data_IF_968167182793
#
_entry.id   IF_968167182793
#
_cell.length_a   1.000
_cell.length_b   1.000
_cell.length_c   1.000
_cell.angle_alpha   90.00
_cell.angle_beta   90.00
_cell.angle_gamma   90.00
#
_symmetry.space_group_name_H-M   'P 1'
#
loop_
_entity.id
_entity.type
_entity.pdbx_description
1 polymer ?
#
# COMPACT_ATOMS: atom_id res chain seq x y z
N UNK A 1 -41.73 -14.49 -27.26
CA UNK A 1 -41.42 -15.53 -26.07
C UNK A 1 -40.94 -16.73 -26.41
N UNK A 2 -41.85 -17.50 -26.60
CA UNK A 2 -41.80 -18.96 -26.73
C UNK A 2 -41.12 -19.43 -27.62
N UNK A 3 -41.09 -18.95 -28.89
CA UNK A 3 -40.01 -19.30 -30.51
C UNK A 3 -38.26 -18.96 -29.70
N UNK A 4 -38.07 -18.21 -29.25
CA UNK A 4 -36.98 -17.75 -28.38
C UNK A 4 -36.62 -18.66 -27.71
N UNK A 5 -37.44 -19.10 -26.46
CA UNK A 5 -37.13 -20.39 -26.22
C UNK A 5 -36.90 -21.87 -26.49
N UNK A 6 -38.08 -21.81 -27.32
CA UNK A 6 -37.59 -22.83 -28.20
C UNK A 6 -36.38 -23.20 -28.94
N UNK A 7 -36.20 -21.89 -29.48
CA UNK A 7 -34.57 -22.25 -30.08
C UNK A 7 -33.49 -22.41 -29.11
N UNK A 8 -33.34 -21.56 -28.00
CA UNK A 8 -32.45 -21.78 -26.51
C UNK A 8 -32.84 -23.50 -26.57
N UNK A 9 -33.57 -24.26 -26.29
CA UNK A 9 -33.44 -25.37 -25.97
C UNK A 9 -33.15 -26.13 -27.29
N UNK A 10 -33.43 -25.96 -28.26
CA UNK A 10 -32.95 -26.98 -29.29
C UNK A 10 -31.99 -26.66 -29.48
N UNK A 11 -30.44 -25.14 -29.50
CA UNK A 11 -29.48 -25.39 -29.42
C UNK A 11 -28.70 -26.43 -28.42
N UNK A 12 -29.20 -26.08 -26.98
CA UNK A 12 -28.71 -26.78 -25.97
C UNK A 12 -28.90 -27.99 -26.17
N UNK A 13 -29.99 -28.65 -26.45
CA UNK A 13 -30.05 -30.21 -26.47
C UNK A 13 -28.71 -30.73 -27.86
N UNK A 14 -28.66 -29.37 -28.94
CA UNK A 14 -27.24 -29.94 -30.01
C UNK A 14 -26.48 -30.17 -29.57
N UNK A 15 -25.80 -28.99 -28.74
CA UNK A 15 -24.71 -28.72 -28.21
C UNK A 15 -24.24 -30.37 -27.01
N UNK A 16 -25.40 -30.59 -26.68
CA UNK A 16 -25.22 -31.76 -25.10
C UNK A 16 -24.78 -32.78 -26.31
N UNK A 17 -24.88 -33.35 -27.35
CA UNK A 17 -24.78 -34.30 -28.07
C UNK A 17 -23.23 -34.57 -28.72
N UNK A 18 -22.70 -33.23 -28.87
CA UNK A 18 -21.13 -32.90 -29.17
C UNK A 18 -20.55 -33.46 -27.74
N UNK A 19 -19.76 -34.53 -27.86
CA UNK A 19 -18.85 -34.79 -26.96
C UNK A 19 -17.31 -34.26 -27.79
N UNK A 20 -17.40 -32.91 -26.97
CA UNK A 20 -16.43 -31.87 -27.85
C UNK A 20 -14.97 -32.59 -26.94
N UNK A 21 -14.72 -33.55 -26.06
CA UNK A 21 -13.33 -33.90 -26.16
C UNK A 21 -13.65 -35.82 -26.58
N UNK A 22 -14.20 -36.13 -27.14
CA UNK A 22 -13.75 -37.19 -28.15
C UNK A 22 -12.44 -37.01 -29.00
N UNK A 23 -11.39 -37.89 -28.33
CA UNK A 23 -9.95 -37.67 -28.63
C UNK A 23 -9.89 -38.71 -30.50
N UNK A 24 -10.92 -38.72 -30.93
CA UNK A 24 -11.00 -39.97 -32.07
C UNK A 24 -11.43 -39.09 -33.18
N UNK A 25 -12.16 -38.05 -32.85
CA UNK A 25 -12.49 -37.30 -33.68
C UNK A 25 -11.32 -35.94 -34.81
N UNK A 26 -9.94 -35.94 -33.54
CA UNK A 26 -8.65 -35.25 -34.00
C UNK A 26 -8.19 -36.33 -34.42
N UNK A 27 -7.62 -35.53 -35.57
CA UNK A 27 -6.14 -36.33 -36.34
C UNK A 27 -4.75 -35.89 -35.39
N UNK A 28 -4.21 -36.51 -34.58
CA UNK A 28 -3.45 -35.67 -33.33
C UNK A 28 -2.29 -36.47 -34.40
N UNK A 29 -1.77 -35.53 -35.91
CA UNK A 29 -0.85 -35.30 -36.05
C UNK A 29 0.50 -34.94 -35.03
N UNK A 30 1.52 -35.86 -34.39
CA UNK A 30 2.20 -35.30 -33.43
C UNK A 30 3.51 -34.29 -34.43
N UNK A 31 3.16 -33.76 -34.54
CA UNK A 31 4.53 -32.30 -34.98
C UNK A 31 4.97 -32.77 -33.69
N UNK A 32 7.01 -33.13 -34.19
CA UNK A 32 7.76 -32.97 -33.52
C UNK A 32 7.65 -31.53 -33.47
N UNK A 33 7.42 -30.75 -32.60
CA UNK A 33 7.75 -29.26 -32.21
C UNK A 33 8.58 -29.02 -31.09
N UNK A 34 9.88 -28.85 -31.55
CA UNK A 34 10.49 -28.35 -30.84
C UNK A 34 10.66 -27.25 -30.02
N UNK A 35 9.90 -26.68 -29.25
CA UNK A 35 9.37 -25.21 -28.73
C UNK A 35 10.80 -25.05 -28.13
N UNK A 36 11.20 -23.55 -28.69
CA UNK A 36 12.44 -23.36 -28.24
C UNK A 36 11.81 -22.38 -26.81
N UNK A 37 12.44 -23.27 -26.05
CA UNK A 37 12.48 -22.75 -24.44
C UNK A 37 12.79 -21.09 -24.22
N UNK A 38 13.74 -21.01 -25.18
CA UNK A 38 14.20 -19.51 -25.25
C UNK A 38 13.19 -18.65 -26.03
N UNK A 39 11.73 -18.79 -26.29
CA UNK A 39 11.01 -17.89 -26.77
C UNK A 39 10.20 -17.27 -25.19
N UNK A 40 10.02 -18.17 -23.98
CA UNK A 40 9.70 -16.97 -22.77
C UNK A 40 10.65 -15.95 -22.13
N UNK A 41 11.82 -16.82 -22.03
CA UNK A 41 13.27 -15.42 -21.54
C UNK A 41 13.19 -14.39 -22.53
N UNK A 42 12.78 -14.63 -24.21
CA UNK A 42 13.23 -13.36 -25.08
C UNK A 42 11.62 -11.76 -24.58
N UNK A 43 10.92 -12.96 -24.25
CA UNK A 43 9.37 -11.83 -24.10
C UNK A 43 10.12 -11.48 -22.80
N UNK A 44 10.88 -12.02 -21.92
CA UNK A 44 11.20 -10.62 -20.62
C UNK A 44 12.19 -9.92 -20.92
N UNK A 45 12.87 -10.26 -21.67
CA UNK A 45 13.47 -8.72 -22.49
C UNK A 45 12.88 -7.92 -23.34
N UNK A 46 12.23 -8.46 -23.84
CA UNK A 46 11.54 -7.30 -24.78
C UNK A 46 9.94 -7.85 -24.52
N UNK A 47 8.66 -7.49 -24.55
CA UNK A 47 7.52 -7.85 -24.14
C UNK A 47 6.74 -8.20 -25.91
N UNK A 48 6.42 -9.28 -26.09
CA UNK A 48 5.71 -9.90 -27.21
C UNK A 48 7.04 -10.72 -27.90
N UNK A 49 8.08 -10.91 -27.64
CA UNK A 49 9.38 -11.19 -28.90
C UNK A 49 9.10 -12.60 -28.98
N UNK A 50 8.61 -13.62 -28.07
CA UNK A 50 8.91 -15.19 -28.07
C UNK A 50 6.97 -14.90 -29.04
N UNK A 51 6.14 -14.72 -29.00
CA UNK A 51 5.10 -14.58 -30.23
C UNK A 51 5.59 -14.30 -31.37
N UNK A 52 6.69 -13.26 -31.85
CA UNK A 52 7.70 -12.66 -33.11
C UNK A 52 7.58 -14.04 -33.50
N UNK A 53 8.82 -14.64 -32.38
CA UNK A 53 9.53 -15.87 -32.92
C UNK A 53 8.85 -17.04 -32.90
N UNK A 54 7.53 -17.29 -32.35
CA UNK A 54 6.84 -18.56 -32.99
C UNK A 54 6.15 -18.34 -34.56
N UNK A 55 6.07 -17.32 -35.03
CA UNK A 55 5.23 -17.03 -35.95
C UNK A 55 3.90 -17.00 -35.70
N UNK A 56 3.54 -15.94 -34.63
CA UNK A 56 2.27 -15.69 -34.30
C UNK A 56 1.70 -14.27 -35.23
N UNK A 57 0.44 -14.35 -35.27
CA UNK A 57 0.17 -12.58 -35.63
C UNK A 57 0.67 -11.57 -34.59
N UNK A 58 1.47 -10.84 -36.02
CA UNK A 58 1.92 -9.07 -35.26
C UNK A 58 1.31 -8.75 -34.38
N UNK A 59 -0.29 -9.17 -34.60
CA UNK A 59 -1.05 -8.26 -33.36
C UNK A 59 -1.07 -9.21 -31.78
N UNK A 60 -0.74 -10.09 -31.86
CA UNK A 60 -0.38 -10.36 -30.57
C UNK A 60 1.02 -9.85 -30.27
N UNK A 61 2.02 -10.35 -30.68
CA UNK A 61 3.07 -9.33 -30.30
C UNK A 61 3.16 -7.58 -29.78
N UNK A 62 2.20 -6.99 -30.73
CA UNK A 62 1.89 -6.12 -30.41
C UNK A 62 0.92 -5.62 -29.15
N UNK A 63 -0.06 -6.46 -29.12
CA UNK A 63 -1.01 -6.15 -27.94
C UNK A 63 0.03 -6.52 -26.29
N UNK A 64 1.08 -7.43 -26.26
CA UNK A 64 1.66 -7.72 -25.28
C UNK A 64 2.33 -6.36 -24.94
N UNK A 65 3.15 -5.97 -26.11
CA UNK A 65 4.30 -4.65 -26.06
C UNK A 65 3.48 -3.66 -25.33
N UNK A 66 2.27 -3.17 -26.08
CA UNK A 66 1.78 -1.76 -25.60
C UNK A 66 1.09 -2.49 -24.33
N UNK A 67 0.54 -3.04 -23.73
CA UNK A 67 0.08 -3.68 -22.32
C UNK A 67 1.12 -3.61 -20.84
N UNK A 68 2.78 -3.66 -21.51
CA UNK A 68 3.76 -3.10 -21.21
C UNK A 68 4.33 -2.11 -21.02
N UNK A 69 4.09 -1.34 -21.81
CA UNK A 69 4.56 0.29 -21.70
C UNK A 69 3.63 0.66 -21.36
N UNK A 70 2.06 0.40 -21.36
CA UNK A 70 1.02 1.11 -20.18
C UNK A 70 1.17 1.22 -18.87
N UNK A 71 1.17 -0.58 -18.88
CA UNK A 71 1.57 -0.68 -17.34
C UNK A 71 2.75 -0.64 -16.76
N UNK A 72 4.29 -0.21 -17.60
CA UNK A 72 5.10 0.23 -16.68
C UNK A 72 5.04 1.79 -16.27
N UNK A 73 4.28 2.63 -17.58
CA UNK A 73 4.06 4.16 -17.42
C UNK A 73 3.49 4.60 -16.14
N UNK A 74 1.91 3.16 -15.77
CA UNK A 74 1.16 3.62 -14.89
C UNK A 74 2.04 3.46 -13.50
N UNK A 75 2.68 2.53 -13.55
CA UNK A 75 3.37 1.84 -12.46
C UNK A 75 4.56 2.62 -11.78
N UNK A 76 5.48 3.76 -12.94
CA UNK A 76 6.43 4.89 -12.53
C UNK A 76 5.68 5.98 -11.81
N UNK A 77 4.49 6.31 -12.71
CA UNK A 77 3.49 7.08 -12.56
C UNK A 77 2.88 7.19 -10.93
N UNK A 78 2.29 6.06 -10.80
CA UNK A 78 1.93 5.86 -9.70
C UNK A 78 2.54 5.83 -8.01
N UNK A 79 3.74 5.07 -8.44
CA UNK A 79 5.07 5.09 -7.82
C UNK A 79 5.95 6.72 -7.73
N UNK A 80 5.78 7.37 -8.55
CA UNK A 80 6.34 8.96 -8.13
C UNK A 80 5.21 10.05 -7.20
N UNK A 81 3.66 9.29 -7.70
CA UNK A 81 2.77 9.99 -6.99
C UNK A 81 3.09 9.72 -5.49
N UNK A 82 2.78 8.22 -5.12
CA UNK A 82 3.29 7.82 -3.49
C UNK A 82 4.28 8.14 -3.09
N UNK A 83 5.39 8.26 -3.59
CA UNK A 83 6.31 8.83 -2.92
C UNK A 83 6.21 10.92 -2.66
N UNK A 84 5.81 11.55 -3.59
CA UNK A 84 5.41 12.78 -3.72
C UNK A 84 4.45 13.17 -2.39
N UNK A 85 3.18 12.20 -1.98
CA UNK A 85 2.32 12.05 -1.03
C UNK A 85 3.24 11.91 0.44
N UNK A 86 3.83 10.91 0.38
CA UNK A 86 4.68 10.28 1.49
C UNK A 86 5.86 11.52 2.21
N UNK A 87 6.77 12.33 0.93
CA UNK A 87 7.81 13.66 1.31
C UNK A 87 6.51 14.70 1.95
N UNK A 88 5.50 15.11 1.22
CA UNK A 88 4.21 16.03 1.52
C UNK A 88 4.01 15.83 2.73
N UNK A 89 3.65 14.66 3.37
CA UNK A 89 3.50 13.86 4.84
C UNK A 89 4.78 14.15 5.57
N UNK A 90 5.73 13.28 5.62
CA UNK A 90 7.31 14.18 6.14
C UNK A 90 7.23 15.06 6.62
N UNK A 91 7.03 15.69 5.38
CA UNK A 91 7.52 17.43 5.56
C UNK A 91 6.95 18.41 6.25
N UNK A 92 5.18 18.29 6.25
CA UNK A 92 4.63 18.41 7.14
C UNK A 92 4.65 18.26 8.51
N UNK A 93 4.90 16.50 8.93
CA UNK A 93 5.12 16.27 10.17
C UNK A 93 6.64 16.55 10.89
N UNK A 94 7.54 17.03 10.28
CA UNK A 94 8.56 17.68 10.41
C UNK A 94 8.44 19.26 10.98
N UNK A 95 7.44 19.94 10.36
CA UNK A 95 7.12 21.13 10.68
C UNK A 95 6.27 21.51 12.27
N UNK A 96 4.95 20.47 11.91
CA UNK A 96 3.69 20.40 12.78
C UNK A 96 3.41 19.54 13.75
N UNK A 97 4.44 18.62 13.85
CA UNK A 97 4.65 17.23 15.12
C UNK A 97 5.88 17.61 15.98
N UNK A 98 5.77 17.59 17.15
CA UNK A 98 7.02 17.76 18.44
C UNK A 98 6.42 16.86 19.56
N UNK A 99 7.52 15.95 20.12
CA UNK A 99 7.90 15.24 20.99
C UNK A 99 7.17 15.94 22.36
N UNK A 100 7.55 17.09 22.68
CA UNK A 100 7.39 17.84 23.55
C UNK A 100 5.78 18.04 23.58
N UNK A 101 5.57 18.64 22.99
CA UNK A 101 3.96 18.89 22.39
C UNK A 101 2.84 17.34 23.17
N UNK A 102 3.52 16.59 22.09
CA UNK A 102 2.94 15.21 22.32
C UNK A 102 2.64 14.62 23.70
N UNK A 103 4.00 14.85 24.94
CA UNK A 103 4.17 14.45 26.28
C UNK A 103 3.03 15.17 26.74
N UNK A 104 3.31 16.69 26.81
CA UNK A 104 2.68 17.38 27.77
C UNK A 104 1.13 17.51 27.48
N UNK A 105 0.58 17.25 26.49
CA UNK A 105 -0.71 17.23 26.07
C UNK A 105 -1.59 16.01 26.57
N UNK A 106 -0.49 14.67 26.25
CA UNK A 106 -1.06 13.32 26.41
C UNK A 106 -0.89 13.47 28.39
N UNK A 107 -0.41 14.08 29.01
CA UNK A 107 -0.70 14.69 30.31
C UNK A 107 -2.08 14.93 30.20
N UNK A 108 -2.16 15.86 29.89
CA UNK A 108 -3.71 16.95 29.81
C UNK A 108 -4.70 16.29 29.86
N UNK A 109 -4.98 15.05 28.90
CA UNK A 109 -5.42 14.32 27.92
C UNK A 109 -6.46 13.20 28.87
N UNK A 110 -5.27 12.30 29.56
CA UNK A 110 -5.35 11.20 30.02
C UNK A 110 -4.77 11.58 32.11
N UNK A 111 -5.30 12.87 32.48
CA UNK A 111 -5.06 12.95 33.78
C UNK A 111 -4.74 11.35 35.04
N UNK A 112 -4.15 11.14 35.55
CA UNK A 112 -3.24 9.91 36.12
C UNK A 112 -3.47 8.33 35.58
N UNK A 113 -3.14 8.58 33.95
CA UNK A 113 -2.96 7.23 32.85
C UNK A 113 -2.12 7.66 31.47
N UNK A 114 -1.51 8.60 31.54
CA UNK A 114 -0.87 9.53 30.86
C UNK A 114 0.86 8.48 30.43
N UNK A 115 0.82 8.15 31.63
CA UNK A 115 2.75 6.93 31.67
C UNK A 115 2.05 6.09 31.02
N UNK A 116 0.55 5.41 30.83
CA UNK A 116 0.23 3.90 30.22
C UNK A 116 0.46 4.20 28.92
N UNK A 117 -0.16 5.55 28.59
CA UNK A 117 -0.14 5.82 26.96
C UNK A 117 1.23 6.16 26.27
N UNK A 118 2.30 6.58 26.95
CA UNK A 118 3.47 6.69 26.73
C UNK A 118 4.32 4.94 26.41
N UNK A 119 3.52 4.02 27.08
CA UNK A 119 3.91 2.55 27.01
C UNK A 119 3.24 2.32 25.86
N UNK A 120 2.10 2.13 25.58
CA UNK A 120 1.15 2.21 24.68
C UNK A 120 1.31 0.68 23.81
N UNK A 121 0.83 0.63 22.68
CA UNK A 121 0.81 -0.61 22.10
C UNK A 121 2.28 -0.19 20.97
N UNK A 122 2.81 1.14 20.54
CA UNK A 122 3.61 1.55 19.52
C UNK A 122 4.33 2.66 20.36
N UNK A 123 5.57 2.57 20.01
CA UNK A 123 6.89 3.46 20.77
C UNK A 123 7.65 4.00 19.29
N UNK A 124 8.03 5.53 19.98
CA UNK A 124 9.01 5.75 19.03
C UNK A 124 10.47 6.04 19.33
N UNK A 125 11.09 5.76 18.63
CA UNK A 125 12.62 5.66 18.76
C UNK A 125 13.13 7.38 19.09
N UNK A 126 14.28 7.34 20.25
CA UNK A 126 14.47 8.58 20.70
C UNK A 126 16.17 8.10 21.39
N UNK A 127 16.92 9.07 20.93
CA UNK A 127 18.01 9.42 20.45
C UNK A 127 18.89 10.56 22.12
N UNK A 128 19.92 10.13 22.56
CA UNK A 128 19.68 10.86 24.11
C UNK A 128 21.29 10.98 24.06
N UNK A 129 22.15 11.83 24.01
CA UNK A 129 23.89 11.70 23.86
C UNK A 129 24.72 10.56 23.27
N UNK A 130 23.95 9.95 22.11
CA UNK A 130 24.37 9.16 21.30
C UNK A 130 23.57 7.21 21.56
N UNK A 131 23.11 7.39 22.59
CA UNK A 131 22.54 6.09 22.56
C UNK A 131 20.74 6.17 22.55
N UNK A 132 20.27 5.34 22.48
CA UNK A 132 19.11 4.78 21.55
C UNK A 132 18.15 4.87 22.82
N UNK A 133 16.65 5.26 22.87
CA UNK A 133 15.93 4.80 23.61
C UNK A 133 14.63 4.96 23.20
N UNK A 134 13.73 4.49 24.03
CA UNK A 134 12.12 4.08 23.70
C UNK A 134 11.33 5.26 24.32
N UNK A 135 10.11 5.81 23.92
CA UNK A 135 8.97 6.67 24.48
C UNK A 135 8.76 6.21 25.41
N UNK A 136 8.48 4.77 26.20
CA UNK A 136 7.84 4.16 26.91
C UNK A 136 8.66 4.16 28.28
N UNK A 137 9.95 5.06 28.26
CA UNK A 137 10.83 5.52 28.90
C UNK A 137 11.24 6.64 28.98
N UNK A 138 10.00 7.73 28.54
CA UNK A 138 10.02 9.19 27.84
C UNK A 138 9.92 9.75 29.93
N UNK A 139 8.98 9.51 30.28
CA UNK A 139 8.49 9.94 31.80
C UNK A 139 9.61 10.13 32.37
N UNK A 140 10.96 8.42 32.29
CA UNK A 140 12.27 8.47 33.59
C UNK A 140 12.84 9.55 32.87
N UNK A 141 13.57 9.46 31.44
CA UNK A 141 14.29 9.96 30.82
C UNK A 141 14.21 11.66 31.12
N UNK A 142 12.88 12.24 30.87
CA UNK A 142 12.38 13.68 30.80
C UNK A 142 12.92 14.47 32.86
N UNK A 143 13.16 13.57 33.60
CA UNK A 143 13.48 13.73 34.52
C UNK A 143 15.09 14.08 35.15
N UNK A 144 15.47 13.72 34.22
CA UNK A 144 17.06 13.34 34.01
C UNK A 144 17.77 14.51 32.89
N UNK A 145 16.88 15.02 31.64
CA UNK A 145 17.52 15.52 30.33
C UNK A 145 16.41 16.32 29.96
N UNK A 146 17.27 17.51 29.78
CA UNK A 146 16.19 18.15 29.19
C UNK A 146 16.13 18.10 27.70
N UNK A 147 14.68 18.91 27.42
CA UNK A 147 14.00 18.99 25.62
C UNK A 147 15.11 18.65 24.97
N UNK A 148 16.10 19.86 24.76
CA UNK A 148 17.29 19.76 23.90
C UNK A 148 18.14 18.75 24.11
N UNK A 149 18.25 17.86 24.53
CA UNK A 149 19.32 16.85 24.44
C UNK A 149 18.11 15.39 24.10
N UNK A 150 16.74 15.41 24.03
CA UNK A 150 16.50 14.22 23.27
C UNK A 150 15.77 14.48 22.16
N UNK A 151 16.37 14.01 21.48
CA UNK A 151 16.45 14.08 19.95
C UNK A 151 14.77 12.67 19.09
N UNK A 152 13.57 12.85 18.76
CA UNK A 152 13.25 11.95 17.72
C UNK A 152 13.85 11.37 16.77
N UNK A 153 14.05 10.01 16.77
CA UNK A 153 14.40 9.61 15.34
C UNK A 153 13.09 9.47 14.11
N UNK A 154 13.54 10.44 13.18
CA UNK A 154 12.31 10.55 12.25
C UNK A 154 12.29 9.13 10.87
N UNK A 155 12.06 8.06 11.36
CA UNK A 155 12.37 6.80 10.34
C UNK A 155 10.99 6.57 10.02
N UNK A 156 10.81 5.86 8.71
CA UNK A 156 9.30 5.26 8.78
C UNK A 156 8.38 4.82 9.59
N UNK A 157 8.89 4.71 10.41
CA UNK A 157 8.12 3.90 11.98
C UNK A 157 7.66 5.01 12.52
N UNK A 158 8.71 6.02 13.05
CA UNK A 158 7.84 7.00 13.28
C UNK A 158 6.95 8.00 12.44
N UNK A 159 7.28 8.00 11.50
CA UNK A 159 6.01 8.77 10.55
C UNK A 159 5.14 7.90 10.32
N UNK A 160 5.09 6.63 10.23
CA UNK A 160 3.38 5.76 9.96
C UNK A 160 3.10 5.91 11.24
N UNK A 161 3.36 5.90 12.72
CA UNK A 161 3.38 5.76 14.02
C UNK A 161 2.44 7.49 14.11
N UNK A 162 2.89 8.53 13.98
CA UNK A 162 2.03 9.29 14.29
C UNK A 162 1.32 9.96 13.20
N UNK A 163 0.73 9.40 12.16
CA UNK A 163 -0.09 9.30 10.93
C UNK A 163 -1.08 8.25 10.97
N UNK A 164 -0.96 7.38 11.71
CA UNK A 164 -1.95 6.24 12.01
C UNK A 164 -2.69 6.08 13.66
N UNK A 165 -1.52 6.37 14.34
CA UNK A 165 -1.96 5.81 15.40
C UNK A 165 -2.46 7.12 16.41
N UNK A 166 -4.09 7.12 16.91
CA UNK A 166 -4.69 8.34 18.03
C UNK A 166 -3.66 8.56 18.86
N UNK A 167 -2.63 7.50 19.37
CA UNK A 167 -2.24 7.26 20.73
C UNK A 167 -0.74 8.72 20.66
N UNK A 168 -0.54 9.26 19.21
CA UNK A 168 0.41 10.13 18.82
C UNK A 168 -0.11 11.67 18.74
N UNK A 169 -1.66 11.60 18.33
CA UNK A 169 -2.34 12.78 18.36
C UNK A 169 -1.92 13.95 19.05
N UNK A 170 -1.54 14.35 20.62
CA UNK A 170 -1.31 15.13 21.22
C UNK A 170 -0.02 15.67 20.54
N UNK A 171 0.69 15.20 19.74
CA UNK A 171 1.79 15.99 19.06
C UNK A 171 1.83 17.05 17.94
N UNK A 172 0.49 16.72 17.61
CA UNK A 172 0.25 18.19 16.27
C UNK A 172 -0.11 19.24 16.98
N UNK A 173 0.08 20.34 16.46
CA UNK A 173 -0.02 21.80 16.32
C UNK A 173 -1.42 22.55 15.66
N UNK A 174 -2.40 21.32 15.94
CA UNK A 174 -3.67 22.28 14.90
C UNK A 174 -4.19 23.28 15.84
N UNK A 175 -4.99 24.09 15.23
CA UNK A 175 -5.44 25.53 15.54
C UNK A 175 -6.82 24.67 16.28
N UNK A 176 -7.38 23.78 15.37
CA UNK A 176 -9.10 23.86 15.00
C UNK A 176 -9.75 22.10 16.31
N UNK A 177 -8.55 22.06 16.85
CA UNK A 177 -8.99 21.01 17.86
C UNK A 177 -8.43 20.65 19.21
N UNK A 178 -9.38 21.30 19.65
CA UNK A 178 -9.30 20.74 21.08
C UNK A 178 -9.98 19.59 21.25
N UNK A 179 -9.53 18.69 21.47
CA UNK A 179 -10.14 17.23 20.96
C UNK A 179 -11.08 16.65 22.21
N UNK A 180 -10.90 17.59 23.44
CA UNK A 180 -11.30 17.29 24.85
C UNK A 180 -12.06 18.59 25.20
N UNK A 181 -12.80 19.24 24.30
CA UNK A 181 -14.20 19.60 24.62
C UNK A 181 -15.46 19.05 24.50
N UNK A 182 -16.64 19.10 25.57
CA UNK A 182 -17.31 18.25 25.47
C UNK A 182 -18.35 18.09 24.33
N UNK A 183 -17.63 18.84 23.35
CA UNK A 183 -18.25 19.52 21.70
C UNK A 183 -18.10 18.29 20.44
N UNK A 184 -16.49 18.01 21.00
CA UNK A 184 -15.26 17.38 19.38
C UNK A 184 -16.10 16.15 19.08
N UNK A 185 -16.74 15.71 18.52
CA UNK A 185 -16.38 14.60 17.78
C UNK A 185 -15.23 14.37 16.43
N UNK A 186 -14.17 13.71 17.25
CA UNK A 186 -12.77 13.67 17.02
C UNK A 186 -12.44 13.02 15.22
N UNK A 187 -13.39 12.21 15.43
CA UNK A 187 -13.67 11.37 13.94
C UNK A 187 -14.60 11.57 13.07
N UNK A 188 -14.95 13.20 13.11
CA UNK A 188 -16.34 13.40 12.27
C UNK A 188 -15.94 14.64 11.27
N UNK A 189 -14.93 15.55 11.79
CA UNK A 189 -15.04 16.52 10.58
C UNK A 189 -13.43 16.29 9.61
N UNK A 190 -14.09 16.91 8.38
CA UNK A 190 -12.78 16.70 6.80
C UNK A 190 -11.96 17.56 7.24
N UNK A 191 -10.27 16.78 7.85
CA UNK A 191 -9.32 17.56 7.63
C UNK A 191 -9.37 18.28 6.29
N UNK A 192 -9.15 19.75 6.27
CA UNK A 192 -9.09 20.56 4.28
C UNK A 192 -7.61 19.74 4.07
#
# INVERSE_FOLDING_TARGET
MKRIIQLVILINVATAQMNLYDLNHYHVNRDTINYPSNAMIKSFIIPGWGQFQNNDPIWKSLTFLTFEIVGLSLMIDYNKRGEEVRKDFETFADKHWTLERWYNNTKSIFPGRWEEVLVGTHKLQILINGDYYYTDQLAYLKNNYSWNEIFVIRDRDFYENIGKYDQFVGGWDDPFDNPFDDVGKWYTIKKG
#
